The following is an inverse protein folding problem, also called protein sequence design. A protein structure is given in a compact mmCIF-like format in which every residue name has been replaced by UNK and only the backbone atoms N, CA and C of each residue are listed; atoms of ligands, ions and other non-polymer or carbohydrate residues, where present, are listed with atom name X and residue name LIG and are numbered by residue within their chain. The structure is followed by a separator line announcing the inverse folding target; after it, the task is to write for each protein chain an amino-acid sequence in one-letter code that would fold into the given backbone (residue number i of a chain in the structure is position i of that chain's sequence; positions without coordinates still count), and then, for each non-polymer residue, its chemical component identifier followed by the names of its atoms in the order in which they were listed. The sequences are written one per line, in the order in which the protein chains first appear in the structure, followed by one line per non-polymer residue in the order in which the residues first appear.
data_IF_260502326175
#
_entry.id   IF_260502326175
#
_cell.length_a   1.000
_cell.length_b   1.000
_cell.length_c   1.000
_cell.angle_alpha   90.00
_cell.angle_beta   90.00
_cell.angle_gamma   90.00
#
_symmetry.space_group_name_H-M   'P 1'
#
loop_
_entity.id
_entity.type
_entity.pdbx_description
1 polymer ?
#
# COMPACT_ATOMS: atom_id res chain seq x y z
N UNK A 1 -1.76 -12.85 24.89
CA UNK A 1 -1.14 -13.52 23.97
C UNK A 1 -2.19 -13.26 22.62
N UNK A 2 -1.73 -12.77 21.49
CA UNK A 2 -2.80 -12.61 20.40
C UNK A 2 -2.62 -14.01 19.72
N UNK A 3 -4.21 -14.62 19.71
CA UNK A 3 -4.13 -15.60 18.75
C UNK A 3 -3.39 -15.62 17.20
N UNK A 4 -2.92 -16.20 16.33
CA UNK A 4 -2.07 -16.45 15.18
C UNK A 4 -2.81 -16.28 13.98
N UNK A 5 -4.14 -17.00 14.57
CA UNK A 5 -5.26 -16.61 13.06
C UNK A 5 -6.27 -15.63 13.28
N UNK A 6 -6.10 -14.47 14.42
CA UNK A 6 -6.40 -13.37 14.50
C UNK A 6 -6.10 -12.26 13.88
N UNK A 7 -4.35 -12.39 14.13
CA UNK A 7 -3.02 -11.84 13.43
C UNK A 7 -3.35 -11.94 11.86
N UNK A 8 -3.12 -13.17 11.39
CA UNK A 8 -3.37 -13.61 10.31
C UNK A 8 -4.37 -12.80 9.80
N UNK A 9 -5.98 -13.01 10.39
CA UNK A 9 -7.46 -12.40 9.54
C UNK A 9 -7.00 -10.93 9.41
N UNK A 10 -5.95 -10.32 10.50
CA UNK A 10 -6.19 -8.76 10.20
C UNK A 10 -4.87 -8.45 9.20
N UNK A 11 -4.05 -8.79 8.94
CA UNK A 11 -3.00 -8.80 8.05
C UNK A 11 -4.15 -8.67 6.67
N UNK A 12 -4.45 -10.31 6.63
CA UNK A 12 -5.23 -10.26 5.45
C UNK A 12 -6.50 -9.58 4.97
N UNK A 13 -6.93 -8.98 5.83
CA UNK A 13 -8.00 -7.97 5.60
C UNK A 13 -7.57 -6.25 5.25
N UNK A 14 -6.42 -6.54 5.65
CA UNK A 14 -5.99 -4.93 5.12
C UNK A 14 -4.88 -5.37 3.56
N UNK A 15 -4.58 -6.04 3.33
CA UNK A 15 -4.27 -6.63 2.16
C UNK A 15 -5.30 -6.71 0.98
N UNK A 16 -6.39 -7.67 1.54
CA UNK A 16 -7.47 -7.75 0.33
C UNK A 16 -8.44 -5.96 0.38
N UNK A 17 -8.65 -5.22 1.30
CA UNK A 17 -8.64 -3.54 1.32
C UNK A 17 -7.75 -3.19 0.00
N UNK A 18 -6.66 -3.21 0.24
CA UNK A 18 -5.68 -2.48 -0.61
C UNK A 18 -6.03 -2.96 -2.04
N UNK A 19 -6.03 -4.49 -2.50
CA UNK A 19 -6.12 -5.45 -3.32
C UNK A 19 -7.52 -4.92 -4.34
N UNK A 20 -8.79 -5.05 -3.17
CA UNK A 20 -10.22 -4.81 -3.91
C UNK A 20 -10.28 -3.00 -4.10
N UNK A 21 -9.84 -2.16 -3.38
CA UNK A 21 -10.25 -0.64 -3.56
C UNK A 21 -9.31 -0.07 -4.79
N UNK A 22 -7.74 -0.67 -5.19
CA UNK A 22 -7.66 -0.29 -6.29
C UNK A 22 -8.21 -1.29 -7.63
N UNK A 23 -9.08 -2.20 -7.48
CA UNK A 23 -9.80 -3.02 -8.85
C UNK A 23 -11.05 -2.12 -9.10
N UNK A 24 -11.85 -1.64 -7.59
CA UNK A 24 -12.57 -1.37 -8.03
C UNK A 24 -12.92 0.12 -8.22
N UNK A 25 -12.25 0.70 -7.98
CA UNK A 25 -12.77 2.16 -7.31
C UNK A 25 -10.83 2.85 -7.26
N UNK A 26 -9.94 2.75 -8.54
CA UNK A 26 -8.69 3.28 -8.33
C UNK A 26 -8.66 4.77 -8.56
N UNK A 27 -9.61 5.37 -8.95
CA UNK A 27 -9.00 7.01 -8.97
C UNK A 27 -9.94 7.54 -8.04
N UNK A 28 -10.62 7.01 -6.39
CA UNK A 28 -10.78 7.46 -5.32
C UNK A 28 -9.24 8.40 -4.85
N UNK A 29 -9.87 8.81 -3.88
CA UNK A 29 -8.57 9.85 -3.04
C UNK A 29 -7.54 8.30 -2.44
N UNK A 30 -6.84 8.40 -2.41
CA UNK A 30 -5.62 7.65 -1.42
C UNK A 30 -5.92 7.76 0.16
N UNK A 31 -6.72 9.14 0.39
CA UNK A 31 -7.47 9.18 1.63
C UNK A 31 -7.86 8.64 2.69
N UNK A 32 -8.68 7.45 1.40
CA UNK A 32 -9.56 6.56 1.83
C UNK A 32 -9.00 5.53 2.79
N UNK A 33 -7.80 5.24 2.72
CA UNK A 33 -6.89 4.14 2.94
C UNK A 33 -5.32 4.28 3.54
N UNK A 34 -4.73 5.87 3.27
CA UNK A 34 -3.32 6.57 3.82
C UNK A 34 -3.71 7.52 4.68
N UNK A 35 -3.37 7.69 6.04
CA UNK A 35 -3.47 8.92 6.59
C UNK A 35 -2.29 10.33 6.20
N UNK A 36 -2.90 11.56 6.11
CA UNK A 36 -2.06 12.21 5.58
C UNK A 36 -0.31 12.30 5.58
N UNK A 37 -0.22 11.81 6.88
CA UNK A 37 1.43 11.58 6.84
C UNK A 37 2.17 10.72 6.19
N UNK A 38 1.25 9.42 6.10
CA UNK A 38 1.34 8.34 4.98
C UNK A 38 1.67 8.85 3.33
N UNK A 39 0.54 9.55 3.13
CA UNK A 39 0.50 9.72 2.11
C UNK A 39 1.92 10.73 1.76
N UNK A 40 1.90 11.78 2.19
CA UNK A 40 3.35 12.66 2.33
C UNK A 40 4.67 11.80 1.93
N UNK A 41 4.48 10.51 2.95
CA UNK A 41 5.79 10.17 3.01
C UNK A 41 5.73 8.88 2.00
N UNK A 42 4.86 9.00 1.06
CA UNK A 42 4.42 8.04 -0.24
C UNK A 42 5.32 9.01 -1.35
N UNK A 43 4.89 10.33 -1.37
CA UNK A 43 4.89 11.04 -2.12
C UNK A 43 6.67 11.60 -2.46
N UNK A 44 7.05 11.48 -0.97
CA UNK A 44 8.65 12.11 -0.84
C UNK A 44 9.12 10.38 -1.68
N UNK A 45 8.95 9.31 -1.09
CA UNK A 45 9.49 7.91 -1.21
C UNK A 45 9.44 7.92 -2.78
N UNK A 46 8.28 8.04 -3.16
CA UNK A 46 8.11 7.73 -4.98
C UNK A 46 8.20 9.01 -6.09
N UNK A 47 8.84 10.03 -5.55
CA UNK A 47 8.90 11.35 -5.84
C UNK A 47 7.64 11.92 -6.80
N UNK A 48 6.33 11.32 -6.39
CA UNK A 48 5.40 11.46 -7.46
C UNK A 48 4.21 12.23 -6.30
N UNK A 49 3.14 12.78 -7.00
CA UNK A 49 2.32 13.35 -6.06
C UNK A 49 1.05 12.07 -6.12
N UNK A 50 0.51 12.19 -5.09
CA UNK A 50 -0.43 10.81 -4.64
C UNK A 50 -1.36 11.66 -4.68
N UNK A 51 -2.80 11.20 -5.10
CA UNK A 51 -3.88 11.94 -5.34
C UNK A 51 -4.80 10.58 -5.12
N UNK A 52 -4.84 9.72 -5.99
CA UNK A 52 -5.46 8.29 -6.01
C UNK A 52 -5.07 7.19 -5.37
N UNK A 53 -6.02 6.52 -5.25
CA UNK A 53 -5.65 5.00 -4.69
C UNK A 53 -4.48 3.99 -5.29
N UNK A 54 -5.16 4.19 -6.35
CA UNK A 54 -3.68 3.72 -7.63
C UNK A 54 -2.59 4.30 -7.58
N UNK A 55 -2.38 5.33 -7.28
CA UNK A 55 -0.75 5.96 -7.15
C UNK A 55 -0.40 5.46 -5.72
N UNK A 56 -1.10 5.44 -4.66
CA UNK A 56 -0.71 5.53 -3.45
C UNK A 56 -0.53 3.76 -3.50
N UNK A 57 -1.20 2.94 -4.19
CA UNK A 57 -0.97 1.59 -4.13
C UNK A 57 0.32 1.14 -5.22
N UNK A 58 0.63 1.71 -5.97
CA UNK A 58 1.58 1.83 -6.86
C UNK A 58 2.88 2.11 -6.40
N UNK A 59 2.79 3.58 -5.61
CA UNK A 59 4.10 4.23 -4.69
C UNK A 59 4.24 3.34 -3.80
N UNK A 60 3.59 2.38 -3.04
CA UNK A 60 4.13 1.15 -2.12
C UNK A 60 4.56 0.49 -2.70
N UNK A 61 3.96 -0.45 -3.85
CA UNK A 61 4.74 -1.46 -4.11
C UNK A 61 6.00 -1.09 -4.79
N UNK A 62 6.40 0.08 -5.62
CA UNK A 62 7.34 0.32 -6.14
C UNK A 62 8.70 0.46 -4.81
N UNK A 63 8.32 0.10 -3.58
CA UNK A 63 9.37 -0.17 -2.83
C UNK A 63 9.95 -1.30 -2.78
N UNK A 64 8.91 -2.45 -3.11
CA UNK A 64 9.45 -4.07 -3.26
C UNK A 64 10.24 -3.94 -4.70
N UNK A 65 10.12 -3.34 -5.38
CA UNK A 65 10.53 -3.59 -6.89
C UNK A 65 9.09 -3.54 -7.82
N UNK A 66 8.02 -3.82 -7.60
CA UNK A 66 7.32 -3.85 -8.60
C UNK A 66 6.88 -2.87 -9.45
N UNK A 67 6.70 -3.57 -10.52
CA UNK A 67 6.77 -2.72 -12.52
C UNK A 67 5.67 -3.04 -12.70
N UNK A 68 4.22 -2.15 -13.10
CA UNK A 68 3.03 -2.60 -13.53
C UNK A 68 3.44 -2.51 -15.08
N UNK A 69 2.73 -3.25 -15.42
CA UNK A 69 2.55 -4.23 -17.11
C UNK A 69 0.80 -3.81 -17.63
N UNK A 70 1.04 -3.93 -18.82
CA UNK A 70 -0.15 -3.91 -19.45
C UNK A 70 -1.45 -5.21 -19.14
N UNK A 71 -0.49 -6.26 -18.60
CA UNK A 71 -1.41 -7.22 -18.28
C UNK A 71 -1.29 -7.46 -17.02
N UNK A 72 -0.31 -7.04 -15.97
CA UNK A 72 -0.76 -7.34 -14.42
C UNK A 72 -0.61 -5.56 -14.05
N UNK A 73 -1.20 -4.63 -14.66
CA UNK A 73 -1.30 -2.91 -13.94
C UNK A 73 -1.57 -3.12 -12.57
N UNK A 74 -1.90 -3.79 -11.64
CA UNK A 74 -1.91 -4.10 -10.34
C UNK A 74 -1.05 -5.12 -9.34
N UNK A 75 -0.56 -4.65 -8.54
CA UNK A 75 0.22 -5.67 -7.61
C UNK A 75 -0.46 -6.81 -7.12
N UNK A 76 -0.26 -7.91 -6.92
CA UNK A 76 -1.04 -9.31 -6.47
C UNK A 76 -0.37 -9.24 -4.96
N UNK A 77 -1.35 -10.20 -4.15
CA UNK A 77 -1.31 -9.82 -2.43
C UNK A 77 0.16 -10.44 -1.93
N UNK A 78 0.76 -11.16 -2.52
CA UNK A 78 1.81 -10.97 -2.20
C UNK A 78 2.93 -9.97 -2.18
N UNK A 79 3.41 -9.16 -2.87
CA UNK A 79 4.03 -7.97 -3.41
C UNK A 79 3.34 -7.13 -2.60
N UNK A 80 1.44 -6.32 -2.19
CA UNK A 80 1.10 -5.95 -0.89
C UNK A 80 1.56 -6.33 0.25
N UNK A 81 1.64 -7.72 0.37
CA UNK A 81 2.13 -8.19 2.10
C UNK A 81 3.74 -7.26 2.38
N UNK A 82 4.51 -7.73 1.56
CA UNK A 82 5.65 -7.14 1.19
C UNK A 82 5.88 -5.79 1.60
N UNK A 83 5.68 -5.29 0.27
CA UNK A 83 5.25 -3.83 0.43
C UNK A 83 5.04 -3.09 1.72
N UNK A 84 3.64 -3.47 2.06
CA UNK A 84 3.08 -2.83 3.20
C UNK A 84 4.07 -3.03 4.64
N UNK A 85 4.57 -4.17 4.93
CA UNK A 85 5.94 -4.01 5.73
C UNK A 85 6.74 -3.40 5.78
N UNK A 86 7.19 -3.01 4.26
CA UNK A 86 8.56 -2.25 4.01
C UNK A 86 8.22 -0.90 4.34
N UNK A 87 7.10 -0.38 3.73
CA UNK A 87 6.53 0.90 3.99
C UNK A 87 6.29 1.34 5.35
N UNK A 88 5.87 0.36 6.31
CA UNK A 88 5.65 0.86 7.85
C UNK A 88 7.19 0.44 8.38
N UNK A 89 8.03 -0.39 8.20
CA UNK A 89 9.55 0.06 8.93
C UNK A 89 10.35 1.53 8.37
N UNK A 90 9.76 2.08 6.84
CA UNK A 90 10.13 3.49 6.76
C UNK A 90 9.01 4.79 7.51
N UNK A 91 7.89 4.19 7.56
CA UNK A 91 7.25 5.04 8.26
C UNK A 91 7.81 5.40 9.94
N UNK A 92 8.56 4.27 10.48
CA UNK A 92 9.06 4.30 11.67
C UNK A 92 10.38 5.05 11.54
N UNK A 93 10.91 4.76 10.48
CA UNK A 93 12.13 5.57 10.32
C UNK A 93 12.17 7.15 10.11
N UNK A 94 11.17 7.62 9.75
CA UNK A 94 10.71 8.86 9.55
C UNK A 94 10.29 9.98 10.33
N UNK A 95 9.89 9.09 11.56
CA UNK A 95 9.19 10.14 12.87
C UNK A 95 10.75 9.69 13.55
N UNK A 96 11.79 9.11 13.28
CA UNK A 96 13.31 9.28 14.40
C UNK A 96 13.87 10.21 13.62
#
# INVERSE_FOLDING_TARGET
MINSLAFYSVVAWQILALTYAVRENPDQSASILFDESEVILLEKVSSKKIISIRDAVLAVAKIVGFAPTKKQPYPGVKVLATAIERFFFIKLGSTA
#
